data_IF_475347564179
#
_entry.id   IF_475347564179
#
_cell.length_a   1.000
_cell.length_b   1.000
_cell.length_c   1.000
_cell.angle_alpha   90.00
_cell.angle_beta   90.00
_cell.angle_gamma   90.00
#
_symmetry.space_group_name_H-M   'P 1'
#
loop_
_entity.id
_entity.type
_entity.pdbx_description
1 polymer ?
#
# COMPACT_ATOMS: atom_id res chain seq x y z
N UNK A 1 -0.54 6.09 -12.51
CA UNK A 1 0.76 6.73 -12.11
C UNK A 1 1.65 7.49 -11.18
N UNK A 2 2.52 7.81 -10.94
CA UNK A 2 3.35 8.67 -10.15
C UNK A 2 3.45 9.75 -11.08
N UNK A 3 3.00 11.59 -11.09
CA UNK A 3 3.35 12.56 -11.96
C UNK A 3 3.19 13.88 -11.26
N UNK A 4 4.16 14.75 -11.88
CA UNK A 4 3.99 16.40 -11.58
C UNK A 4 3.36 16.91 -12.75
N UNK A 5 2.87 17.60 -12.80
CA UNK A 5 2.24 19.21 -13.66
C UNK A 5 3.14 20.23 -13.45
N UNK A 6 3.86 20.42 -12.73
CA UNK A 6 4.75 21.46 -11.87
C UNK A 6 6.56 20.74 -12.32
N UNK A 7 7.14 21.65 -13.04
CA UNK A 7 8.77 21.58 -13.24
C UNK A 7 9.51 22.27 -12.07
N UNK A 8 9.17 22.25 -10.91
CA UNK A 8 9.95 23.32 -9.97
C UNK A 8 10.84 22.71 -9.21
N UNK A 9 11.21 21.46 -9.80
CA UNK A 9 12.53 20.83 -9.29
C UNK A 9 12.40 20.21 -7.85
N UNK A 10 10.82 20.74 -6.90
CA UNK A 10 10.64 19.44 -5.82
C UNK A 10 9.37 18.92 -6.40
N UNK A 11 8.68 19.19 -7.64
CA UNK A 11 7.30 18.27 -7.73
C UNK A 11 6.49 18.46 -6.96
N UNK A 12 6.33 20.20 -6.20
CA UNK A 12 5.52 20.49 -4.78
C UNK A 12 3.57 19.52 -5.66
N UNK A 13 3.36 19.69 -6.61
CA UNK A 13 1.98 18.90 -7.15
C UNK A 13 1.85 17.38 -7.33
N UNK A 14 3.28 16.75 -6.81
CA UNK A 14 3.35 15.28 -7.16
C UNK A 14 2.25 14.91 -6.78
N UNK A 15 1.74 13.61 -7.60
CA UNK A 15 0.72 12.64 -6.62
C UNK A 15 0.46 11.76 -7.98
N UNK A 16 -0.75 10.38 -7.34
CA UNK A 16 -0.97 9.68 -8.37
C UNK A 16 -2.34 10.23 -9.23
N UNK A 17 -1.93 10.13 -10.36
CA UNK A 17 -2.91 10.59 -11.76
C UNK A 17 -3.28 8.79 -12.23
N UNK A 18 -5.29 9.24 -11.90
CA UNK A 18 -5.70 7.40 -12.52
C UNK A 18 -6.04 7.72 -14.14
N UNK A 19 -5.94 6.90 -14.60
CA UNK A 19 -6.88 6.85 -15.80
C UNK A 19 -7.31 5.21 -16.17
N UNK A 20 -8.67 5.19 -16.58
CA UNK A 20 -9.06 4.03 -17.24
C UNK A 20 -9.09 3.86 -18.56
N UNK A 21 -9.04 2.35 -19.42
CA UNK A 21 -9.35 1.68 -20.28
C UNK A 21 -10.50 0.65 -20.58
N UNK A 22 -11.92 1.32 -20.71
CA UNK A 22 -13.14 0.13 -20.96
C UNK A 22 -12.88 -1.01 -21.84
N UNK A 23 -11.77 -1.17 -22.27
CA UNK A 23 -11.35 -2.66 -23.12
C UNK A 23 -11.49 -1.98 -24.69
N UNK A 24 -11.64 -0.84 -24.56
CA UNK A 24 -11.91 -0.09 -25.98
C UNK A 24 -10.88 1.28 -26.31
N UNK A 25 -11.11 1.90 -25.58
CA UNK A 25 -10.69 3.60 -25.46
C UNK A 25 -9.79 3.54 -23.90
N UNK A 26 -8.84 4.41 -23.97
CA UNK A 26 -8.52 5.37 -23.01
C UNK A 26 -9.63 6.45 -22.33
N UNK A 27 -9.46 6.60 -20.96
CA UNK A 27 -10.20 8.20 -20.76
C UNK A 27 -9.32 9.56 -21.28
N UNK A 28 -9.95 10.37 -20.95
CA UNK A 28 -9.44 11.61 -20.99
C UNK A 28 -7.63 11.65 -20.32
N UNK A 29 -7.13 12.64 -20.60
CA UNK A 29 -6.05 12.83 -20.02
C UNK A 29 -6.17 13.29 -18.79
N UNK A 30 -5.93 12.55 -17.54
CA UNK A 30 -5.61 13.18 -16.15
C UNK A 30 -5.28 14.29 -15.84
N UNK A 31 -6.17 15.10 -15.18
CA UNK A 31 -5.73 16.90 -15.29
C UNK A 31 -5.54 17.16 -13.57
N UNK A 32 -6.33 15.74 -12.93
CA UNK A 32 -6.03 16.03 -11.09
C UNK A 32 -5.29 14.69 -10.75
N UNK A 33 -4.82 14.97 -9.82
CA UNK A 33 -4.44 13.61 -8.97
C UNK A 33 -5.46 12.93 -7.63
N UNK A 34 -5.10 11.62 -7.63
CA UNK A 34 -6.23 11.30 -6.93
C UNK A 34 -6.00 12.06 -5.55
N UNK A 35 -4.66 12.33 -4.72
CA UNK A 35 -4.73 12.57 -3.21
C UNK A 35 -4.89 14.24 -3.56
N UNK A 36 -4.89 14.75 -1.85
CA UNK A 36 -5.32 16.31 -2.04
C UNK A 36 -4.15 17.10 -1.45
N UNK A 37 -3.12 15.93 -1.10
CA UNK A 37 -1.52 16.46 -0.62
C UNK A 37 -0.63 15.81 -1.82
N UNK A 38 0.34 16.83 -1.52
CA UNK A 38 1.65 15.95 -2.30
C UNK A 38 1.93 14.04 -1.80
N UNK A 39 1.99 13.22 -2.66
CA UNK A 39 2.15 12.06 -2.74
C UNK A 39 3.01 11.62 -3.81
N UNK A 40 2.83 10.21 -4.05
CA UNK A 40 3.17 9.20 -4.58
C UNK A 40 3.77 8.18 -4.40
N UNK A 41 4.16 7.38 -5.64
CA UNK A 41 4.98 5.72 -5.24
C UNK A 41 3.40 4.91 -4.62
N UNK A 42 2.56 5.15 -5.48
CA UNK A 42 1.17 4.31 -4.67
C UNK A 42 1.00 3.10 -5.91
N UNK A 43 -0.01 2.14 -5.35
CA UNK A 43 -0.05 1.01 -5.85
C UNK A 43 -1.61 0.99 -6.18
N UNK A 44 -2.39 0.66 -7.41
CA UNK A 44 -4.19 0.63 -7.50
C UNK A 44 -4.53 -0.89 -7.40
N UNK A 45 -5.86 -1.23 -6.87
CA UNK A 45 -6.26 -2.55 -6.54
C UNK A 45 -7.90 -2.07 -6.77
N UNK A 46 -8.50 -3.56 -7.15
CA UNK A 46 -10.05 -3.57 -7.10
C UNK A 46 -10.13 -3.58 -5.44
N UNK A 47 -11.14 -3.10 -4.92
CA UNK A 47 -11.92 -3.32 -3.99
C UNK A 47 -13.31 -2.56 -3.74
N UNK A 48 -13.96 -4.02 -3.95
CA UNK A 48 -15.44 -3.89 -3.60
C UNK A 48 -16.46 -3.13 -4.79
N UNK A 49 -15.82 -3.67 -6.23
CA UNK A 49 -16.69 -3.16 -7.72
C UNK A 49 -16.15 -1.61 -7.61
N UNK A 50 -15.17 -1.37 -7.23
CA UNK A 50 -14.75 0.13 -7.15
C UNK A 50 -12.96 -0.54 -7.34
N UNK A 51 -12.29 0.33 -7.49
CA UNK A 51 -10.41 1.01 -7.02
C UNK A 51 -10.56 1.45 -5.97
N UNK A 52 -9.04 1.00 -5.51
CA UNK A 52 -8.68 1.47 -4.22
C UNK A 52 -7.19 2.14 -4.42
N UNK A 53 -7.09 3.24 -4.44
CA UNK A 53 -5.35 3.41 -4.22
C UNK A 53 -4.50 4.19 -2.96
N UNK A 54 -3.19 3.25 -2.65
CA UNK A 54 -2.70 3.61 -1.47
C UNK A 54 -1.27 4.39 -2.15
N UNK A 55 -1.13 5.92 -1.26
CA UNK A 55 0.20 6.01 -1.66
C UNK A 55 0.95 6.73 -0.43
N UNK A 56 2.21 7.17 -0.36
CA UNK A 56 2.32 7.84 0.53
C UNK A 56 2.62 9.41 0.48
N UNK A 57 2.75 10.21 1.62
CA UNK A 57 2.63 11.46 1.86
C UNK A 57 4.48 11.97 2.10
N UNK A 58 5.06 10.82 2.31
CA UNK A 58 6.59 11.59 3.33
C UNK A 58 6.30 10.48 4.41
N UNK A 59 5.27 10.43 4.98
CA UNK A 59 5.77 9.67 6.36
C UNK A 59 4.48 8.61 7.01
N UNK A 60 3.44 9.21 6.31
CA UNK A 60 2.30 7.78 6.59
C UNK A 60 1.42 7.91 4.58
N UNK A 61 0.56 6.91 4.66
CA UNK A 61 0.08 5.77 3.73
C UNK A 61 -1.48 6.87 3.35
N UNK A 62 -1.54 7.52 2.67
CA UNK A 62 -3.16 7.77 1.98
C UNK A 62 -3.53 6.71 1.34
N UNK A 63 -5.20 6.43 1.71
CA UNK A 63 -5.67 5.41 1.23
C UNK A 63 -6.98 5.83 0.47
N UNK A 64 -7.01 5.85 -0.52
CA UNK A 64 -8.65 6.87 -1.82
C UNK A 64 -9.23 5.47 -2.18
N UNK A 65 -10.42 5.91 -2.13
CA UNK A 65 -11.09 4.84 -3.25
C UNK A 65 -12.04 5.44 -3.71
N UNK A 66 -12.42 5.33 -5.13
CA UNK A 66 -13.33 6.09 -6.31
C UNK A 66 -14.61 5.43 -6.07
N UNK A 67 -15.62 5.75 -6.61
CA UNK A 67 -17.17 5.32 -6.12
C UNK A 67 -17.38 4.01 -7.15
N UNK A 68 -16.84 3.49 -8.14
CA UNK A 68 -16.72 2.62 -9.44
C UNK A 68 -15.62 2.52 -10.10
N UNK A 69 -15.30 1.13 -10.98
CA UNK A 69 -14.35 1.16 -11.63
C UNK A 69 -14.54 2.14 -12.97
N UNK A 70 -13.30 2.92 -13.10
CA UNK A 70 -12.97 4.40 -14.23
C UNK A 70 -13.88 5.00 -13.61
N UNK A 71 -14.30 5.32 -12.69
CA UNK A 71 -14.74 6.85 -11.92
C UNK A 71 -13.56 7.34 -11.29
N UNK A 72 -13.84 8.97 -11.42
CA UNK A 72 -12.72 9.98 -10.83
C UNK A 72 -12.91 10.70 -9.80
N UNK A 73 -13.48 10.20 -9.22
CA UNK A 73 -14.26 11.16 -7.47
C UNK A 73 -13.69 10.54 -6.15
N UNK A 74 -12.34 10.47 -6.09
CA UNK A 74 -11.52 9.44 -5.46
C UNK A 74 -11.96 10.31 -4.04
N UNK A 75 -12.24 9.36 -2.92
CA UNK A 75 -12.51 10.01 -2.13
C UNK A 75 -11.31 9.12 -0.84
N UNK A 76 -10.82 9.75 0.02
CA UNK A 76 -10.28 9.50 1.58
C UNK A 76 -11.01 8.32 1.91
N UNK A 77 -10.58 7.06 2.84
CA UNK A 77 -11.44 6.22 3.40
C UNK A 77 -10.66 6.84 4.97
N UNK A 78 -11.30 6.32 5.96
CA UNK A 78 -11.40 7.14 7.35
C UNK A 78 -9.99 6.55 7.65
N UNK A 79 -9.56 5.04 7.53
CA UNK A 79 -8.04 4.85 7.89
C UNK A 79 -6.66 6.07 7.19
N UNK A 80 -7.12 6.51 6.07
CA UNK A 80 -6.20 7.16 5.33
C UNK A 80 -5.23 8.48 6.66
N UNK A 81 -4.04 8.28 6.48
CA UNK A 81 -2.87 8.63 7.00
C UNK A 81 -2.84 7.61 8.45
N UNK A 82 -3.52 6.52 8.97
CA UNK A 82 -3.40 5.75 9.96
C UNK A 82 -2.03 5.10 9.32
N UNK A 83 -1.40 4.73 8.66
CA UNK A 83 -0.74 3.51 8.06
C UNK A 83 0.72 4.53 7.96
N UNK A 84 1.98 4.32 9.09
CA UNK A 84 3.10 4.78 8.75
C UNK A 84 3.99 4.06 8.33
N UNK A 85 4.02 4.62 6.90
CA UNK A 85 5.49 4.43 6.14
C UNK A 85 5.32 4.94 4.47
N UNK A 86 6.34 4.26 4.06
CA UNK A 86 6.37 4.55 2.59
C UNK A 86 6.27 3.20 1.69
N UNK A 87 6.45 3.91 0.33
CA UNK A 87 6.00 3.29 -1.19
C UNK A 87 5.25 1.85 -0.01
N UNK A 88 4.20 2.18 0.43
CA UNK A 88 2.84 1.24 0.04
C UNK A 88 2.87 -0.40 -0.37
N UNK A 89 2.39 -1.13 -0.28
CA UNK A 89 2.04 -2.64 -1.03
C UNK A 89 0.89 -2.42 -0.31
N UNK A 90 -0.60 -2.83 -0.90
CA UNK A 90 -1.85 -2.89 -0.41
C UNK A 90 -2.30 -4.34 -1.21
N UNK A 91 -3.21 -4.93 -0.48
CA UNK A 91 -3.96 -6.04 -1.42
C UNK A 91 -5.49 -6.13 -0.91
N UNK A 92 -6.35 -6.12 -1.59
CA UNK A 92 -8.02 -6.11 -1.25
C UNK A 92 -8.64 -7.49 -2.05
N UNK A 93 -8.60 -8.51 -1.46
CA UNK A 93 -9.08 -9.65 -1.36
C UNK A 93 -10.74 -9.62 -1.84
N UNK A 94 -10.81 -9.87 -3.46
CA UNK A 94 -12.12 -9.87 -4.12
C UNK A 94 -13.26 -11.03 -2.95
N UNK A 95 -14.14 -9.67 -2.72
CA UNK A 95 -15.36 -10.55 -2.26
C UNK A 95 -15.39 -9.98 -0.43
N UNK A 96 -14.31 -9.26 -0.05
CA UNK A 96 -13.98 -8.99 1.16
C UNK A 96 -14.19 -7.58 1.36
N UNK A 97 -14.23 -7.11 2.67
CA UNK A 97 -14.51 -5.35 3.15
C UNK A 97 -12.48 -5.25 3.53
N UNK A 98 -11.94 -6.19 3.60
CA UNK A 98 -9.79 -6.64 3.98
C UNK A 98 -9.52 -5.13 3.21
N UNK A 99 -8.86 -4.68 4.01
CA UNK A 99 -7.64 -4.11 3.50
C UNK A 99 -6.45 -4.32 4.17
N UNK A 100 -5.44 -4.92 3.61
CA UNK A 100 -4.04 -5.10 4.07
C UNK A 100 -3.07 -4.24 3.48
N UNK A 101 -2.14 -3.34 4.25
CA UNK A 101 -1.12 -2.33 3.98
C UNK A 101 -0.09 -3.16 4.45
N UNK A 102 1.29 -3.13 3.37
CA UNK A 102 2.54 -3.46 4.35
C UNK A 102 3.45 -2.28 3.63
N UNK A 103 4.05 -1.83 4.27
CA UNK A 103 5.40 -0.51 3.67
C UNK A 103 6.09 -0.24 5.23
N UNK A 104 7.48 0.11 4.56
CA UNK A 104 8.44 0.21 5.69
C UNK A 104 8.27 1.79 6.52
N UNK A 105 8.85 1.32 7.85
CA UNK A 105 8.86 2.78 9.05
C UNK A 105 9.38 3.66 7.90
N UNK A 106 9.25 4.69 7.87
CA UNK A 106 9.41 5.71 7.26
C UNK A 106 10.42 6.55 8.30
N UNK A 107 10.22 6.46 10.03
CA UNK A 107 11.99 6.74 11.01
C UNK A 107 12.06 5.40 11.21
N UNK A 108 12.50 4.53 10.66
CA UNK A 108 13.27 3.27 11.03
C UNK A 108 13.09 2.29 9.81
N UNK A 109 14.45 2.60 8.74
CA UNK A 109 14.10 1.82 7.52
C UNK A 109 14.55 0.60 7.48
N UNK A 110 14.51 -0.18 8.48
CA UNK A 110 14.98 -1.65 8.99
C UNK A 110 13.55 -2.45 9.35
N UNK A 111 12.82 -1.16 9.99
CA UNK A 111 11.51 -2.04 10.45
C UNK A 111 10.39 -2.11 8.91
N UNK A 112 9.29 -2.92 9.06
CA UNK A 112 8.50 -3.00 7.98
C UNK A 112 7.15 -3.41 8.92
N UNK A 113 6.26 -2.22 8.95
CA UNK A 113 4.67 -1.79 9.45
C UNK A 113 3.95 -2.87 8.44
N UNK A 114 3.07 -3.21 9.23
CA UNK A 114 1.17 -3.70 8.53
C UNK A 114 0.18 -3.45 9.16
N UNK A 115 -1.22 -3.72 8.51
CA UNK A 115 -1.90 -2.88 9.08
C UNK A 115 -3.04 -3.35 8.02
N UNK A 116 -4.06 -3.56 8.90
CA UNK A 116 -5.19 -4.82 8.26
C UNK A 116 -6.20 -3.43 8.77
N UNK A 117 -7.74 -3.38 7.90
CA UNK A 117 -8.80 -2.50 8.02
C UNK A 117 -9.88 -4.36 7.72
N UNK A 118 -10.56 -4.81 8.43
CA UNK A 118 -11.79 -5.76 8.37
C UNK A 118 -13.19 -4.86 8.06
N UNK A 119 -13.48 -3.61 8.10
CA UNK A 119 -14.47 -2.50 7.88
C UNK A 119 -14.66 -1.70 6.37
N UNK A 120 -14.09 -2.09 5.41
CA UNK A 120 -14.23 -1.06 4.12
C UNK A 120 -13.67 0.28 4.46
N UNK A 121 -12.08 0.11 5.28
CA UNK A 121 -11.45 0.80 5.50
C UNK A 121 -11.84 2.05 6.52
N UNK A 122 -12.89 2.03 7.33
CA UNK A 122 -13.37 2.49 8.79
C UNK A 122 -12.58 2.58 9.46
N UNK A 123 -12.31 1.35 10.14
CA UNK A 123 -11.33 1.76 11.20
C UNK A 123 -9.85 0.65 10.66
N UNK A 124 -9.20 0.39 11.85
CA UNK A 124 -8.10 -0.58 11.52
C UNK A 124 -8.65 -1.41 12.74
N UNK A 125 -8.22 -2.74 12.41
CA UNK A 125 -8.45 -3.82 13.03
C UNK A 125 -6.82 -4.07 13.69
N UNK A 126 -5.65 -4.05 13.05
CA UNK A 126 -4.48 -3.99 13.13
C UNK A 126 -3.54 -2.83 12.52
N UNK A 127 -3.15 -2.22 13.34
CA UNK A 127 -2.34 -0.80 12.90
C UNK A 127 -0.91 -0.91 13.40
N UNK A 128 -0.04 -0.53 12.49
CA UNK A 128 1.32 -0.37 12.55
C UNK A 128 2.19 -1.51 13.44
N UNK A 129 1.53 -3.21 13.16
CA UNK A 129 2.11 -3.52 13.31
C UNK A 129 3.15 -4.05 12.92
N UNK A 130 4.88 -3.51 13.74
CA UNK A 130 5.97 -4.60 13.33
C UNK A 130 6.35 -5.61 13.04
N UNK A 131 6.46 -6.00 11.58
CA UNK A 131 7.01 -7.46 11.42
C UNK A 131 8.00 -8.10 12.03
N UNK A 132 8.04 -9.05 12.13
CA UNK A 132 9.29 -9.78 12.68
C UNK A 132 10.51 -9.94 11.83
N UNK A 133 10.86 -8.64 11.44
CA UNK A 133 12.07 -9.01 10.71
C UNK A 133 12.85 -8.02 11.13
N UNK A 134 13.99 -8.74 11.33
CA UNK A 134 15.38 -8.71 12.03
C UNK A 134 16.57 -7.87 11.26
N UNK A 135 17.76 -7.45 12.34
CA UNK A 135 19.12 -7.34 11.19
C UNK A 135 19.65 -8.68 11.62
N UNK A 136 19.27 -9.79 11.64
CA UNK A 136 19.96 -11.32 11.52
C UNK A 136 19.42 -11.39 10.06
N UNK A 137 18.30 -10.75 9.38
CA UNK A 137 17.90 -11.04 7.78
C UNK A 137 18.36 -10.28 7.27
N UNK A 138 19.61 -9.91 7.43
CA UNK A 138 20.12 -8.95 6.37
C UNK A 138 19.25 -7.69 6.42
N UNK A 139 19.29 -7.03 6.78
CA UNK A 139 17.93 -5.69 6.85
C UNK A 139 19.13 -4.54 6.80
N UNK A 140 19.53 -4.22 5.42
CA UNK A 140 19.94 -3.10 4.95
C UNK A 140 19.28 -2.09 4.71
N UNK A 141 19.09 -1.35 4.46
CA UNK A 141 17.79 -0.13 3.71
C UNK A 141 17.01 -0.89 3.00
N UNK A 142 15.57 -0.95 3.63
CA UNK A 142 15.06 -1.56 2.79
C UNK A 142 14.44 -0.29 1.71
N UNK A 143 14.16 -0.88 0.02
CA UNK A 143 13.75 0.24 -0.47
C UNK A 143 12.35 -0.48 -0.88
N UNK A 144 11.86 0.50 -1.71
CA UNK A 144 10.24 0.35 -2.12
C UNK A 144 9.87 -1.02 -3.37
N UNK A 145 11.34 -1.70 -3.46
CA UNK A 145 10.73 -2.81 -4.54
C UNK A 145 11.39 -3.89 -3.76
N UNK A 146 11.47 -4.14 -2.22
CA UNK A 146 12.44 -5.23 -1.89
C UNK A 146 10.95 -6.25 -1.16
N UNK A 147 9.76 -5.96 -1.18
CA UNK A 147 8.88 -6.10 -0.84
C UNK A 147 7.80 -6.50 -1.21
N UNK A 148 6.53 -7.62 -0.93
CA UNK A 148 4.91 -7.27 -1.79
C UNK A 148 4.24 -8.40 -0.51
N UNK A 149 3.05 -8.46 -1.40
CA UNK A 149 2.01 -9.19 -0.13
C UNK A 149 1.12 -9.59 -0.67
N UNK A 150 0.57 -10.96 -0.57
CA UNK A 150 -0.78 -11.81 -1.18
C UNK A 150 -1.51 -12.06 0.15
N UNK A 151 -2.84 -12.52 0.23
CA UNK A 151 -4.03 -12.48 0.67
C UNK A 151 -4.61 -14.26 -0.18
N UNK A 152 -4.34 -15.10 0.69
CA UNK A 152 -5.96 -16.21 0.32
C UNK A 152 -6.56 -16.67 1.50
N UNK A 153 -7.28 -16.63 1.97
CA UNK A 153 -8.32 -16.39 3.09
C UNK A 153 -8.22 -15.52 3.88
N UNK A 154 -7.63 -16.41 5.22
CA UNK A 154 -6.76 -15.58 6.40
C UNK A 154 -5.24 -15.89 6.21
N UNK A 155 -4.70 -16.12 5.69
CA UNK A 155 -3.42 -16.49 5.30
C UNK A 155 -2.58 -15.55 4.53
N UNK A 156 -1.68 -14.86 5.04
CA UNK A 156 -0.89 -13.72 4.38
C UNK A 156 0.34 -13.83 4.13
N UNK A 157 1.03 -13.90 3.09
CA UNK A 157 2.02 -13.41 2.37
C UNK A 157 2.67 -12.61 2.23
N UNK A 158 4.04 -12.28 3.06
CA UNK A 158 4.73 -11.69 2.41
C UNK A 158 5.75 -11.43 2.28
N UNK A 159 6.72 -11.76 1.03
CA UNK A 159 7.52 -11.76 0.49
C UNK A 159 8.35 -10.92 0.74
N UNK A 160 9.95 -11.20 1.09
CA UNK A 160 11.00 -10.07 1.47
C UNK A 160 12.01 -10.36 1.16
N UNK A 161 12.78 -9.02 0.20
CA UNK A 161 14.30 -9.49 0.07
C UNK A 161 15.15 -8.34 0.65
N UNK A 162 16.61 -8.59 1.47
CA UNK A 162 17.30 -7.78 1.45
C UNK A 162 18.67 -8.08 0.76
N UNK A 163 18.90 -6.71 0.16
CA UNK A 163 20.64 -6.42 -0.56
C UNK A 163 20.37 -7.36 -1.94
N UNK A 164 19.33 -7.90 -2.63
CA UNK A 164 19.22 -8.67 -3.74
C UNK A 164 20.47 -10.33 -3.51
N UNK A 165 20.51 -10.25 -2.07
CA UNK A 165 20.86 -11.90 -1.81
C UNK A 165 20.41 -12.98 -0.93
N UNK A 166 19.28 -12.59 -0.41
CA UNK A 166 18.52 -13.09 0.78
C UNK A 166 17.05 -13.08 0.64
N UNK A 167 16.07 -13.76 0.49
CA UNK A 167 14.48 -13.79 0.57
C UNK A 167 13.82 -14.63 1.31
N UNK A 168 13.17 -13.56 1.89
CA UNK A 168 12.09 -14.33 3.26
C UNK A 168 11.00 -14.52 2.62
N UNK A 169 10.25 -15.06 3.10
CA UNK A 169 8.66 -15.48 2.97
C UNK A 169 7.91 -15.48 4.60
N UNK A 170 6.88 -14.14 5.14
CA UNK A 170 7.20 -14.49 6.21
C UNK A 170 5.40 -14.65 5.85
N UNK A 171 4.75 -15.42 6.65
CA UNK A 171 3.27 -16.12 6.10
C UNK A 171 2.82 -16.31 8.05
N UNK A 172 1.52 -15.66 8.22
CA UNK A 172 0.63 -15.36 8.79
C UNK A 172 -1.09 -16.22 8.27
N UNK A 173 -1.36 -17.04 9.09
CA UNK A 173 -2.79 -18.24 9.02
C UNK A 173 -4.35 -17.19 9.39
N UNK A 174 -3.57 -16.43 10.47
CA UNK A 174 -4.66 -15.83 11.35
C UNK A 174 -4.96 -13.91 11.06
N UNK A 175 -4.88 -13.80 9.69
CA UNK A 175 -5.04 -12.58 9.18
C UNK A 175 -4.05 -11.68 9.79
N UNK A 176 -2.83 -11.70 10.58
CA UNK A 176 -1.56 -10.84 10.53
C UNK A 176 -1.70 -10.46 11.87
N UNK A 177 -2.80 -11.32 13.18
CA UNK A 177 -2.56 -11.32 14.35
C UNK A 177 -1.46 -11.26 15.24
N UNK A 178 -0.93 -10.76 15.97
CA UNK A 178 0.32 -10.28 16.65
C UNK A 178 0.95 -11.80 17.18
N UNK A 179 1.85 -12.15 16.70
CA UNK A 179 2.85 -13.75 17.16
C UNK A 179 2.07 -14.79 16.28
N UNK A 180 1.67 -14.33 15.09
CA UNK A 180 1.67 -15.58 14.44
C UNK A 180 2.11 -15.76 13.61
N UNK A 181 3.40 -14.60 13.10
CA UNK A 181 3.92 -14.74 11.99
C UNK A 181 4.69 -15.51 11.83
N UNK A 182 5.45 -16.41 10.95
CA UNK A 182 6.22 -17.16 10.71
C UNK A 182 7.19 -16.44 9.51
N UNK A 183 8.91 -17.27 9.57
CA UNK A 183 9.23 -16.68 8.92
C UNK A 183 10.31 -17.52 8.29
N UNK A 184 10.26 -17.95 6.79
CA UNK A 184 11.31 -18.98 5.94
C UNK A 184 12.51 -18.38 5.40
N UNK A 185 13.17 -18.87 4.93
CA UNK A 185 14.56 -18.00 4.24
C UNK A 185 15.02 -19.27 3.37
#
# INVERSE_FOLDING_TARGET
WTGSTVADGVWSDRGMFYNHNDGATWGAAPTARVETARSGFGSIYEFDGRELVASHDGANVGVYANSAVGATDWAALAISGGHIGLWPRAVCPAGTDDIYIVSPNSGTPTAVNFSRSDDGGATFAIQNQVLPIDATMGVGAISADCYQIAVDGSTIYILYGSSWTDLYLLTSTENGAEGTWTVQS
#
